data_IF_755500499075
#
_entry.id   IF_755500499075
#
_cell.length_a   1.000
_cell.length_b   1.000
_cell.length_c   1.000
_cell.angle_alpha   90.00
_cell.angle_beta   90.00
_cell.angle_gamma   90.00
#
_symmetry.space_group_name_H-M   'P 1'
#
loop_
_entity.id
_entity.type
_entity.pdbx_description
1 polymer ?
#
# COMPACT_ATOMS: atom_id res chain seq x y z
N UNK A 1 12.35 -3.57 -6.21
CA UNK A 1 11.68 -3.54 -4.53
C UNK A 1 13.65 -3.63 -4.30
N UNK A 2 13.77 -2.29 -3.82
CA UNK A 2 15.30 -2.43 -3.65
C UNK A 2 15.58 -2.63 -2.17
N UNK A 3 15.93 -3.48 -1.28
CA UNK A 3 16.34 -3.52 -0.25
C UNK A 3 17.23 -2.91 0.74
N UNK A 4 17.02 -2.36 1.32
CA UNK A 4 18.19 -1.18 2.32
C UNK A 4 18.28 -2.15 3.40
N UNK A 5 19.44 -2.34 3.96
CA UNK A 5 20.00 -3.33 5.30
C UNK A 5 21.41 -1.84 5.94
N UNK A 6 20.45 -2.18 7.09
CA UNK A 6 21.44 -0.73 8.00
C UNK A 6 21.73 -2.24 9.38
N UNK A 7 22.79 -2.47 9.85
CA UNK A 7 23.62 -3.33 10.67
C UNK A 7 24.30 -2.40 11.49
N UNK A 8 24.43 -2.73 13.07
CA UNK A 8 25.29 -2.21 13.97
C UNK A 8 25.94 -3.19 14.58
N UNK A 9 26.04 -4.32 14.56
CA UNK A 9 27.21 -5.51 15.07
C UNK A 9 27.60 -6.20 13.61
N UNK A 10 28.85 -6.65 13.73
CA UNK A 10 29.20 -7.20 12.69
C UNK A 10 30.12 -6.25 11.26
N UNK A 11 30.50 -5.02 11.67
CA UNK A 11 30.46 -3.88 11.11
C UNK A 11 31.28 -4.35 10.15
N UNK A 12 32.01 -5.36 9.91
CA UNK A 12 33.56 -5.74 9.15
C UNK A 12 32.43 -5.49 7.39
N UNK A 13 33.33 -5.18 6.43
CA UNK A 13 32.94 -4.95 5.38
C UNK A 13 33.17 -6.36 4.45
N UNK A 14 34.17 -7.17 4.86
CA UNK A 14 33.89 -8.82 4.68
C UNK A 14 32.34 -9.24 4.73
N UNK A 15 31.73 -9.13 5.49
CA UNK A 15 31.08 -9.61 6.48
C UNK A 15 29.58 -9.05 5.60
N UNK A 16 29.59 -8.32 4.82
CA UNK A 16 28.19 -7.50 4.06
C UNK A 16 27.97 -8.33 3.42
N UNK A 17 28.53 -9.32 2.22
CA UNK A 17 27.94 -10.48 1.47
C UNK A 17 27.41 -11.56 1.95
N UNK A 18 27.63 -12.09 3.17
CA UNK A 18 27.15 -13.26 4.13
C UNK A 18 25.65 -12.72 4.26
N UNK A 19 25.64 -11.59 4.99
CA UNK A 19 23.78 -11.01 5.32
C UNK A 19 23.38 -10.61 4.70
N UNK A 20 23.93 -10.05 3.65
CA UNK A 20 23.12 -9.67 2.70
C UNK A 20 22.14 -11.23 1.77
N UNK A 21 23.53 -12.65 1.67
CA UNK A 21 22.91 -13.54 1.20
C UNK A 21 22.02 -13.95 2.01
N UNK A 22 21.88 -14.05 3.76
CA UNK A 22 20.69 -14.23 4.32
C UNK A 22 19.39 -13.69 3.95
N UNK A 23 19.63 -12.25 4.45
CA UNK A 23 18.63 -10.87 4.60
C UNK A 23 18.04 -11.56 2.84
N UNK A 24 18.42 -12.20 1.88
CA UNK A 24 17.97 -11.95 0.94
C UNK A 24 17.50 -13.48 0.07
N UNK A 25 17.61 -14.55 1.35
CA UNK A 25 17.31 -15.78 1.20
C UNK A 25 15.61 -15.68 1.79
N UNK A 26 15.35 -14.67 3.01
CA UNK A 26 13.74 -14.78 3.52
C UNK A 26 13.37 -13.91 2.71
N UNK A 27 13.78 -13.09 1.68
CA UNK A 27 13.19 -12.38 1.07
C UNK A 27 12.68 -12.99 -0.11
N UNK A 28 13.57 -13.86 -0.61
CA UNK A 28 13.03 -15.00 -1.73
C UNK A 28 12.02 -15.44 -1.36
N UNK A 29 12.09 -16.50 -0.18
CA UNK A 29 10.99 -17.63 0.29
C UNK A 29 9.39 -16.60 0.20
N UNK A 30 10.01 -15.59 0.55
CA UNK A 30 8.17 -15.04 1.40
C UNK A 30 8.02 -14.51 0.10
N UNK A 31 8.42 -13.94 -0.96
CA UNK A 31 8.68 -13.55 -2.42
C UNK A 31 7.41 -14.95 -3.21
N UNK A 32 7.98 -15.76 -2.97
CA UNK A 32 7.09 -16.44 -3.81
C UNK A 32 5.84 -16.73 -3.32
N UNK A 33 5.44 -16.80 -2.11
CA UNK A 33 4.23 -17.02 -0.94
C UNK A 33 3.09 -15.80 -1.13
N UNK A 34 3.63 -14.32 -1.44
CA UNK A 34 3.23 -13.24 -1.68
C UNK A 34 2.90 -13.25 -2.84
N UNK A 35 3.46 -13.70 -4.13
CA UNK A 35 3.00 -13.45 -5.07
C UNK A 35 2.41 -14.32 -5.72
N UNK A 36 1.87 -15.24 -5.07
CA UNK A 36 1.11 -16.59 -5.64
C UNK A 36 -0.72 -16.19 -5.11
N UNK A 37 -0.62 -15.34 -4.06
CA UNK A 37 -1.51 -14.90 -3.37
C UNK A 37 -2.79 -14.35 -4.54
N UNK A 38 -4.05 -14.62 -4.46
CA UNK A 38 -4.92 -14.44 -5.00
C UNK A 38 -6.25 -14.03 -4.52
N UNK A 39 -7.29 -12.91 -3.98
CA UNK A 39 -6.81 -11.82 -5.17
C UNK A 39 -5.99 -11.20 -5.16
N UNK A 40 -5.06 -10.71 -6.18
CA UNK A 40 -3.70 -9.90 -6.13
C UNK A 40 -3.92 -8.30 -5.29
N UNK A 41 -5.40 -7.82 -5.01
CA UNK A 41 -5.82 -6.97 -4.48
C UNK A 41 -6.75 -7.53 -3.15
N UNK A 42 -5.86 -7.14 -1.95
CA UNK A 42 -6.98 -7.45 -0.63
C UNK A 42 -8.32 -7.00 -0.98
N UNK A 43 -9.32 -7.43 -0.43
CA UNK A 43 -10.55 -7.18 -0.27
C UNK A 43 -10.36 -5.86 0.92
N UNK A 44 -11.45 -4.97 1.15
CA UNK A 44 -11.81 -3.92 1.55
C UNK A 44 -11.88 -4.37 3.08
N UNK A 45 -11.38 -3.84 3.85
CA UNK A 45 -11.65 -4.14 5.74
C UNK A 45 -11.08 -5.73 6.28
N UNK A 46 -11.47 -5.88 7.14
CA UNK A 46 -11.21 -6.97 7.76
C UNK A 46 -12.31 -7.77 7.84
N UNK A 47 -12.11 -9.18 6.77
CA UNK A 47 -12.94 -9.86 6.36
C UNK A 47 -13.66 -10.39 7.91
N UNK A 48 -15.07 -9.98 7.57
CA UNK A 48 -15.85 -10.60 9.13
C UNK A 48 -15.85 -12.20 9.22
N UNK A 49 -15.37 -13.32 7.86
CA UNK A 49 -15.61 -14.26 7.63
C UNK A 49 -14.17 -15.01 8.16
N UNK A 50 -12.75 -14.49 8.58
CA UNK A 50 -11.92 -14.80 9.24
C UNK A 50 -10.59 -14.87 8.79
N UNK A 51 -10.27 -13.93 7.57
CA UNK A 51 -8.88 -13.84 7.54
C UNK A 51 -7.83 -12.88 8.43
N UNK A 52 -8.49 -12.33 9.13
CA UNK A 52 -7.82 -11.36 10.61
C UNK A 52 -8.42 -11.93 11.66
N UNK A 53 -9.12 -13.11 12.31
CA UNK A 53 -9.19 -13.14 13.35
C UNK A 53 -8.47 -14.35 14.13
N UNK A 54 -7.15 -14.66 13.89
CA UNK A 54 -5.97 -14.95 14.78
C UNK A 54 -5.28 -14.10 15.68
N UNK A 55 -5.40 -14.61 16.93
CA UNK A 55 -4.72 -13.27 17.57
C UNK A 55 -2.94 -12.83 17.67
N UNK A 56 -2.79 -13.59 16.45
CA UNK A 56 -1.20 -13.38 15.85
C UNK A 56 -1.70 -12.22 14.73
N UNK A 57 -2.98 -12.13 14.19
CA UNK A 57 -2.94 -11.68 13.20
C UNK A 57 -3.36 -9.78 13.51
N UNK A 58 -2.61 -9.32 14.76
CA UNK A 58 -3.24 -8.35 15.58
C UNK A 58 -2.49 -6.92 14.85
N UNK A 59 -1.73 -7.29 14.23
CA UNK A 59 -0.74 -6.28 13.23
C UNK A 59 -1.74 -5.78 11.97
N UNK A 60 -2.25 -6.95 11.65
CA UNK A 60 -2.80 -6.75 10.06
C UNK A 60 -3.81 -5.87 10.32
N UNK A 61 -5.10 -6.70 11.15
CA UNK A 61 -5.87 -6.11 11.66
C UNK A 61 -5.78 -4.35 11.95
N UNK A 62 -4.76 -4.12 13.23
CA UNK A 62 -4.44 -2.50 13.03
C UNK A 62 -4.04 -1.78 11.90
N UNK A 63 -3.37 -2.35 10.78
CA UNK A 63 -3.14 -2.16 9.58
C UNK A 63 -4.54 -1.74 8.85
N UNK A 64 -5.78 -2.39 8.79
CA UNK A 64 -6.81 -2.31 8.34
C UNK A 64 -7.37 -1.58 8.57
N UNK A 65 -7.88 -1.56 10.40
CA UNK A 65 -8.22 -0.03 10.41
C UNK A 65 -7.79 1.04 10.68
N UNK A 66 -6.01 1.19 10.31
CA UNK A 66 -5.52 2.45 9.74
C UNK A 66 -6.44 2.96 8.42
N UNK A 67 -6.25 2.17 7.57
CA UNK A 67 -6.78 2.05 5.86
C UNK A 67 -7.89 2.55 5.87
N UNK A 68 -9.08 1.87 6.62
CA UNK A 68 -10.54 2.17 7.04
C UNK A 68 -10.73 3.80 7.30
N UNK A 69 -10.14 4.15 8.50
CA UNK A 69 -9.93 5.31 8.71
C UNK A 69 -9.41 6.80 7.62
N UNK A 70 -8.53 5.92 6.91
CA UNK A 70 -8.03 7.63 5.48
C UNK A 70 -8.94 7.14 5.04
N UNK A 71 -9.18 6.04 4.48
CA UNK A 71 -10.63 6.31 3.52
C UNK A 71 -12.01 6.55 4.08
N UNK A 72 -11.92 6.63 4.85
CA UNK A 72 -13.44 7.21 6.01
C UNK A 72 -12.82 8.84 5.68
N UNK A 73 -12.04 9.39 5.59
CA UNK A 73 -11.63 10.81 5.22
C UNK A 73 -11.24 10.92 3.91
N UNK A 74 -11.58 10.92 3.00
CA UNK A 74 -11.69 10.60 1.57
C UNK A 74 -10.03 10.63 0.95
N UNK A 75 -8.89 9.84 1.97
CA UNK A 75 -7.78 9.82 1.28
C UNK A 75 -7.33 8.69 0.45
N UNK A 76 -8.27 7.33 0.19
CA UNK A 76 -7.65 6.72 -0.49
C UNK A 76 -7.83 7.33 -2.14
N UNK A 77 -7.22 6.89 -2.82
CA UNK A 77 -7.26 7.23 -4.14
C UNK A 77 -7.75 6.22 -4.65
N UNK A 78 -9.19 6.27 -5.87
CA UNK A 78 -9.92 5.37 -6.71
C UNK A 78 -8.89 5.13 -7.89
N UNK A 79 -8.40 3.53 -7.58
CA UNK A 79 -7.04 3.01 -8.31
C UNK A 79 -8.34 2.71 -10.10
N UNK A 80 -9.05 2.41 -10.00
CA UNK A 80 -10.15 2.17 -11.13
C UNK A 80 -10.27 3.54 -11.90
N UNK A 81 -10.67 4.23 -11.43
CA UNK A 81 -10.82 5.45 -11.62
C UNK A 81 -9.32 5.93 -12.74
N UNK A 82 -8.75 5.95 -11.63
CA UNK A 82 -7.06 6.40 -11.92
C UNK A 82 -6.32 5.84 -12.96
N UNK A 83 -6.74 4.36 -13.06
CA UNK A 83 -6.12 3.55 -13.94
C UNK A 83 -6.85 4.12 -15.43
N UNK A 84 -8.35 4.08 -15.66
CA UNK A 84 -8.94 4.11 -16.84
C UNK A 84 -8.62 5.94 -17.56
N UNK A 85 -8.66 6.77 -16.38
CA UNK A 85 -7.89 8.19 -16.83
C UNK A 85 -6.27 8.26 -17.51
N UNK A 86 -5.58 6.69 -16.87
CA UNK A 86 -4.04 6.86 -17.24
C UNK A 86 -4.16 6.05 -19.05
N UNK A 87 -5.18 5.59 -18.98
CA UNK A 87 -5.84 4.77 -20.39
C UNK A 87 -6.26 5.15 -21.32
N UNK A 88 -6.40 6.55 -20.65
CA UNK A 88 -7.75 7.92 -21.97
C UNK A 88 -6.04 8.63 -22.03
N UNK A 89 -5.27 8.57 -21.95
CA UNK A 89 -3.74 9.31 -21.82
C UNK A 89 -4.14 11.18 -20.89
N UNK A 90 -4.98 10.83 -19.78
CA UNK A 90 -4.61 12.08 -19.04
C UNK A 90 -4.05 11.67 -17.47
N UNK A 91 -3.28 12.19 -17.73
CA UNK A 91 -1.98 12.39 -16.54
C UNK A 91 -2.67 12.82 -15.32
N UNK A 92 -2.78 12.89 -14.15
CA UNK A 92 -3.02 13.04 -12.94
C UNK A 92 -1.87 13.45 -11.98
N UNK A 93 -2.23 14.41 -11.25
CA UNK A 93 -1.09 14.88 -10.25
C UNK A 93 -1.88 14.37 -8.55
N UNK A 94 -0.75 13.82 -8.05
CA UNK A 94 -0.92 13.69 -5.97
C UNK A 94 -1.19 15.19 -5.47
N UNK A 95 -1.85 15.31 -5.36
CA UNK A 95 -2.25 17.07 -4.48
C UNK A 95 -1.45 17.44 -3.19
N UNK A 96 0.22 17.98 -3.56
CA UNK A 96 0.05 18.77 -2.45
C UNK A 96 -0.61 19.39 -1.53
N UNK A 97 -0.43 19.58 -0.36
CA UNK A 97 -0.90 20.44 0.77
C UNK A 97 -0.87 22.35 0.14
N UNK A 98 -0.34 22.66 -0.65
CA UNK A 98 -0.05 24.24 -1.19
C UNK A 98 -1.11 23.68 -2.52
N UNK A 99 -1.61 22.67 -3.09
CA UNK A 99 -2.63 22.75 -4.51
C UNK A 99 -4.04 23.02 -3.79
N UNK A 100 -4.06 22.04 -2.44
CA UNK A 100 -4.99 22.37 -1.43
C UNK A 100 -5.88 24.14 -1.23
N UNK A 101 -4.79 24.38 -0.96
CA UNK A 101 -4.93 26.32 -0.66
C UNK A 101 -5.04 27.10 -1.86
N UNK A 102 -4.13 26.82 -3.07
CA UNK A 102 -4.45 27.45 -4.38
C UNK A 102 -5.03 26.20 -5.26
N UNK A 103 -5.95 26.18 -6.08
CA UNK A 103 -6.47 25.08 -7.06
C UNK A 103 -5.85 25.97 -8.71
N UNK A 104 -5.00 27.15 -8.67
CA UNK A 104 -4.97 27.77 -10.11
C UNK A 104 -4.16 27.28 -10.24
N UNK A 105 -4.02 27.42 -11.77
CA UNK A 105 -2.62 27.32 -12.61
C UNK A 105 -1.97 25.98 -13.01
N UNK A 106 -2.89 24.64 -11.97
CA UNK A 106 -2.13 23.18 -12.22
C UNK A 106 -2.32 22.64 -13.48
N UNK A 107 -1.46 21.89 -14.18
CA UNK A 107 -1.46 21.43 -15.23
C UNK A 107 -2.24 20.40 -15.58
N UNK A 108 -2.29 19.35 -14.43
CA UNK A 108 -3.25 18.05 -14.42
C UNK A 108 -4.14 18.47 -13.55
N UNK A 109 -5.18 17.00 -13.88
CA UNK A 109 -5.99 17.31 -12.42
C UNK A 109 -5.91 16.53 -11.15
N UNK A 110 -6.38 16.44 -10.26
CA UNK A 110 -6.12 15.72 -9.06
C UNK A 110 -6.40 14.01 -9.04
N UNK A 111 -5.54 13.25 -8.58
CA UNK A 111 -5.69 11.97 -8.82
C UNK A 111 -7.43 11.78 -8.50
N UNK A 112 -8.13 10.85 -8.64
CA UNK A 112 -8.83 10.88 -8.12
C UNK A 112 -9.31 9.90 -7.01
N UNK A 113 -10.02 10.00 -6.10
CA UNK A 113 -10.24 9.67 -4.38
C UNK A 113 -11.46 9.41 -4.30
N UNK A 114 -11.76 8.61 -3.28
CA UNK A 114 -12.91 8.20 -2.88
C UNK A 114 -13.55 9.29 -2.00
N UNK A 115 -15.16 9.75 -1.78
CA UNK A 115 -15.76 10.47 -1.27
C UNK A 115 -15.43 10.55 0.24
N UNK A 116 -15.80 11.06 1.00
CA UNK A 116 -15.57 11.12 2.87
C UNK A 116 -16.93 10.37 2.90
N UNK A 117 -16.67 9.73 3.63
CA UNK A 117 -17.44 8.95 4.15
C UNK A 117 -18.01 7.54 2.94
N UNK A 118 -17.51 6.95 1.69
CA UNK A 118 -17.45 6.09 1.52
C UNK A 118 -17.37 4.74 2.00
N UNK A 119 -18.01 4.38 2.45
CA UNK A 119 -18.34 2.55 2.85
C UNK A 119 -17.95 1.68 1.74
N UNK A 120 -17.52 0.69 1.98
CA UNK A 120 -17.40 -0.58 1.00
C UNK A 120 -18.08 -1.87 1.38
N UNK A 121 -18.86 -2.50 1.09
CA UNK A 121 -19.34 -3.46 1.31
C UNK A 121 -18.33 -4.48 1.53
N UNK A 122 -18.16 -4.99 2.94
CA UNK A 122 -17.44 -6.54 2.84
C UNK A 122 -17.50 -7.60 1.92
N UNK A 123 -16.65 -7.76 0.87
CA UNK A 123 -16.65 -8.76 0.15
C UNK A 123 -17.35 -10.28 0.54
N UNK A 124 -18.81 -10.59 -0.72
CA UNK A 124 -19.33 -11.59 -0.38
C UNK A 124 -18.36 -12.74 -0.98
#
# INVERSE_FOLDING_TARGET
MHYIFFRNFMLQPELDEEHLKRNLMQARQDKAIAEAQQPRIAPVGPDPNGLYTYDEDSEIRLYWNLMARMRERGWQIDRKAWAEALAAGHYRAIPSPVRKKDPKGWVHDEVPRYARGTTFAAAA
#
